data_IF_002883744972
#
_entry.id   IF_002883744972
#
_cell.length_a   1.000
_cell.length_b   1.000
_cell.length_c   1.000
_cell.angle_alpha   90.00
_cell.angle_beta   90.00
_cell.angle_gamma   90.00
#
_symmetry.space_group_name_H-M   'P 1'
#
loop_
_entity.id
_entity.type
_entity.pdbx_description
1 polymer ?
#
# COMPACT_ATOMS: atom_id res chain seq x y z
N UNK A 1 4.93 -21.67 6.73
CA UNK A 1 3.14 -21.70 7.78
C UNK A 1 3.26 -20.18 7.87
N UNK A 2 1.83 -19.69 7.58
CA UNK A 2 1.36 -17.87 7.51
C UNK A 2 1.12 -18.12 9.40
N UNK A 3 1.96 -16.63 10.08
CA UNK A 3 1.74 -16.97 11.46
C UNK A 3 0.83 -16.04 11.70
N UNK A 4 0.57 -15.67 13.36
CA UNK A 4 -1.00 -14.94 13.67
C UNK A 4 -0.96 -14.00 12.92
N UNK A 5 -2.18 -13.51 12.58
CA UNK A 5 -2.76 -12.27 12.28
C UNK A 5 -3.59 -11.61 13.16
N UNK A 6 -2.32 -10.46 13.44
CA UNK A 6 -2.81 -9.21 14.07
C UNK A 6 -3.80 -8.12 13.40
N UNK A 7 -4.68 -8.02 14.36
CA UNK A 7 -5.91 -6.53 13.52
C UNK A 7 -5.35 -5.26 14.51
N UNK A 8 -4.47 -4.28 13.68
CA UNK A 8 -4.47 -3.00 13.73
C UNK A 8 -5.10 -1.89 12.71
N UNK A 9 -5.02 -0.67 13.83
CA UNK A 9 -5.58 0.37 13.02
C UNK A 9 -4.98 1.49 12.35
N UNK A 10 -4.98 1.70 11.39
CA UNK A 10 -3.82 2.81 10.76
C UNK A 10 -4.51 3.93 10.14
N UNK A 11 -4.28 5.20 9.94
CA UNK A 11 -4.67 6.07 9.78
C UNK A 11 -4.00 6.43 8.40
N UNK A 12 -4.51 6.11 7.20
CA UNK A 12 -4.19 6.52 5.75
C UNK A 12 -5.36 7.43 4.82
N UNK A 13 -4.56 7.73 3.31
CA UNK A 13 -5.60 8.61 2.75
C UNK A 13 -6.45 8.21 1.71
N UNK A 14 -8.19 8.54 1.74
CA UNK A 14 -8.79 7.47 1.18
C UNK A 14 -8.40 6.87 -0.44
N UNK A 15 -7.40 7.92 -0.96
CA UNK A 15 -7.27 7.55 -2.33
C UNK A 15 -6.44 6.17 -2.44
N UNK A 16 -5.56 5.68 -1.16
CA UNK A 16 -4.51 4.70 -0.78
C UNK A 16 -5.53 3.28 -0.68
N UNK A 17 -7.03 3.79 0.14
CA UNK A 17 -7.29 2.82 0.49
C UNK A 17 -7.90 2.34 -0.88
N UNK A 18 -8.25 3.04 -1.80
CA UNK A 18 -9.01 2.69 -3.46
C UNK A 18 -8.06 1.90 -4.29
N UNK A 19 -6.93 2.94 -4.02
CA UNK A 19 -5.59 1.60 -4.47
C UNK A 19 -5.82 0.43 -4.62
N UNK A 20 -5.48 0.29 -3.03
CA UNK A 20 -5.36 -1.20 -2.25
C UNK A 20 -6.43 -2.40 -2.74
N UNK A 21 -7.87 -1.48 -2.72
CA UNK A 21 -9.58 -1.89 -3.56
C UNK A 21 -8.84 -2.39 -4.61
N UNK A 22 -8.45 -1.71 -5.39
CA UNK A 22 -8.23 -1.52 -6.93
C UNK A 22 -7.50 -2.64 -7.37
N UNK A 23 -6.44 -2.74 -6.45
CA UNK A 23 -5.26 -3.93 -6.86
C UNK A 23 -5.56 -5.51 -6.44
N UNK A 24 -6.42 -5.17 -5.05
CA UNK A 24 -7.26 -6.65 -4.68
C UNK A 24 -8.06 -7.43 -6.08
N UNK A 25 -9.06 -6.42 -6.85
CA UNK A 25 -9.60 -6.88 -7.48
C UNK A 25 -8.84 -6.98 -8.88
N UNK A 26 -8.41 -6.44 -9.24
CA UNK A 26 -7.43 -6.37 -10.43
C UNK A 26 -6.44 -8.01 -10.61
N UNK A 27 -5.74 -8.12 -9.44
CA UNK A 27 -5.13 -9.33 -9.08
C UNK A 27 -5.77 -10.73 -8.22
N UNK A 28 -7.16 -10.38 -8.34
CA UNK A 28 -8.03 -11.55 -8.06
C UNK A 28 -7.70 -11.89 -6.18
N UNK A 29 -6.63 -10.68 -5.35
CA UNK A 29 -6.62 -10.98 -3.77
C UNK A 29 -7.68 -11.36 -3.11
N UNK A 30 -7.62 -12.02 -2.16
CA UNK A 30 -8.61 -11.86 -1.06
C UNK A 30 -9.54 -10.67 -0.55
N UNK A 31 -8.58 -9.37 -0.20
CA UNK A 31 -8.83 -8.42 0.52
C UNK A 31 -8.13 -7.27 0.33
N UNK A 32 -8.41 -5.95 0.57
CA UNK A 32 -7.03 -5.15 0.37
C UNK A 32 -6.23 -5.18 2.02
N UNK A 33 -6.29 -6.30 2.85
CA UNK A 33 -5.28 -6.84 4.01
C UNK A 33 -4.38 -7.43 3.32
N UNK A 34 -4.95 -8.34 1.90
CA UNK A 34 -3.87 -9.07 1.21
C UNK A 34 -3.27 -8.34 0.42
N UNK A 35 -3.87 -7.12 -0.29
CA UNK A 35 -2.75 -6.41 -1.25
C UNK A 35 -1.96 -5.70 -0.58
N UNK A 36 -2.43 -5.04 0.97
CA UNK A 36 -1.13 -4.18 1.45
C UNK A 36 -0.16 -5.17 2.42
N UNK A 37 -0.30 -6.26 2.59
CA UNK A 37 0.42 -7.44 3.36
C UNK A 37 1.61 -7.87 2.20
N UNK A 38 1.26 -7.95 0.68
CA UNK A 38 1.83 -8.50 -0.55
C UNK A 38 3.15 -6.98 -0.91
N UNK A 39 2.38 -5.70 -0.47
CA UNK A 39 3.63 -4.42 -0.54
C UNK A 39 4.30 -4.74 0.50
N UNK A 40 4.20 -4.91 1.57
CA UNK A 40 5.01 -5.13 2.80
C UNK A 40 6.09 -5.96 2.77
N UNK A 41 5.53 -7.35 2.30
CA UNK A 41 6.31 -8.13 1.76
C UNK A 41 7.61 -7.89 1.19
N UNK A 42 7.05 -7.54 -0.30
CA UNK A 42 7.75 -6.63 -1.09
C UNK A 42 8.96 -6.10 -1.06
N UNK A 43 8.06 -5.16 0.23
CA UNK A 43 9.12 -3.65 0.71
C UNK A 43 10.55 -4.58 1.65
N UNK A 44 9.73 -5.68 2.53
CA UNK A 44 10.74 -6.86 2.81
C UNK A 44 12.00 -6.90 2.65
N UNK A 45 11.39 -7.80 1.41
CA UNK A 45 12.57 -8.56 0.11
C UNK A 45 13.50 -8.16 -0.26
N UNK A 46 12.91 -6.87 -1.14
CA UNK A 46 13.22 -6.85 -2.52
C UNK A 46 13.27 -5.00 -2.29
N UNK A 47 12.81 -4.33 -1.57
CA UNK A 47 12.52 -3.04 -1.29
C UNK A 47 13.78 -2.48 -0.89
N UNK A 48 13.91 -1.24 -1.70
CA UNK A 48 15.29 -0.43 -1.21
C UNK A 48 14.91 0.41 -0.76
N UNK A 49 14.95 0.73 0.94
CA UNK A 49 14.63 1.40 2.45
C UNK A 49 15.11 2.60 2.11
N UNK A 50 16.44 3.05 1.51
CA UNK A 50 16.61 4.53 1.67
C UNK A 50 15.85 5.14 0.77
N UNK A 51 15.56 4.65 -0.76
CA UNK A 51 14.51 5.16 -1.93
C UNK A 51 13.10 5.10 -1.55
N UNK A 52 12.98 4.28 -0.41
CA UNK A 52 11.31 4.28 0.42
C UNK A 52 11.02 5.12 1.13
N UNK A 53 12.33 6.05 2.17
CA UNK A 53 12.13 6.65 3.64
C UNK A 53 12.71 7.49 3.43
N UNK A 54 13.90 7.66 2.26
CA UNK A 54 14.82 9.06 2.84
C UNK A 54 14.17 10.22 1.91
N UNK A 55 13.40 9.71 1.00
CA UNK A 55 12.59 10.89 -0.09
C UNK A 55 11.11 11.34 0.51
N UNK A 56 11.02 12.37 0.44
CA UNK A 56 9.73 13.22 0.42
C UNK A 56 8.67 12.91 -0.67
N UNK A 57 7.66 11.39 -0.77
CA UNK A 57 7.21 11.33 -1.71
C UNK A 57 5.63 11.23 -1.64
N UNK A 58 5.05 12.74 -1.26
CA UNK A 58 3.82 12.83 -1.17
C UNK A 58 3.38 12.88 -2.25
N UNK A 59 2.43 12.06 -2.77
CA UNK A 59 1.00 12.05 -3.85
C UNK A 59 0.06 13.03 -3.64
N UNK A 60 0.72 14.20 -2.19
CA UNK A 60 -0.71 15.04 -2.18
C UNK A 60 -0.33 16.37 -2.07
N UNK A 61 1.29 16.47 -1.77
CA UNK A 61 1.92 18.00 -1.61
C UNK A 61 2.17 18.70 -3.29
N UNK A 62 1.67 20.29 -2.84
CA UNK A 62 1.62 20.44 -4.14
C UNK A 62 0.52 20.24 -5.04
N UNK A 63 0.31 20.71 -5.99
CA UNK A 63 -0.71 20.42 -6.98
C UNK A 63 -1.07 19.00 -7.87
N UNK A 64 -0.95 17.85 -7.04
CA UNK A 64 -0.86 16.52 -7.02
C UNK A 64 -2.22 16.11 -6.48
N UNK A 65 -2.97 15.45 -7.07
CA UNK A 65 -4.54 14.54 -6.54
C UNK A 65 -4.31 13.41 -5.75
N UNK A 66 -3.30 12.84 -5.67
CA UNK A 66 -3.29 11.52 -5.20
C UNK A 66 -3.06 10.78 -6.12
N UNK A 67 -3.47 9.16 -5.78
CA UNK A 67 -3.79 8.28 -6.26
C UNK A 67 -5.37 8.13 -7.18
N UNK A 68 -4.98 8.34 -8.28
CA UNK A 68 -6.07 7.98 -9.44
C UNK A 68 -5.38 6.79 -10.46
N UNK A 69 -7.22 5.96 -10.41
CA UNK A 69 -6.84 4.97 -11.73
C UNK A 69 -7.13 5.11 -12.95
N UNK A 70 -5.76 4.82 -13.43
CA UNK A 70 -5.20 4.79 -14.77
C UNK A 70 -5.25 4.12 -15.79
#
# INVERSE_FOLDING_TARGET
MAGLKESVNFEIQEDLIKMLEHISQEYNLKDSNKALRCILDYVALDGNWDDIFSKKRCLRCGSKNGWEKS
#
